data_IF_844042951549
#
_entry.id   IF_844042951549
#
_cell.length_a   1.000
_cell.length_b   1.000
_cell.length_c   1.000
_cell.angle_alpha   90.00
_cell.angle_beta   90.00
_cell.angle_gamma   90.00
#
_symmetry.space_group_name_H-M   'P 1'
#
loop_
_entity.id
_entity.type
_entity.pdbx_description
1 polymer ?
#
# COMPACT_ATOMS: atom_id res chain seq x y z
N UNK A 1 9.18 -33.59 -28.06
CA UNK A 1 9.76 -32.74 -26.41
C UNK A 1 8.03 -31.95 -25.85
N UNK A 2 8.11 -32.78 -24.51
CA UNK A 2 6.90 -32.99 -24.03
C UNK A 2 6.16 -31.76 -23.29
N UNK A 3 6.09 -30.69 -23.26
CA UNK A 3 5.67 -29.35 -22.24
C UNK A 3 4.80 -30.02 -21.00
N UNK A 4 4.83 -30.24 -19.99
CA UNK A 4 4.12 -30.65 -19.26
C UNK A 4 3.31 -29.31 -18.53
N UNK A 5 2.27 -29.31 -19.08
CA UNK A 5 1.13 -28.20 -18.31
C UNK A 5 0.91 -28.37 -17.22
N UNK A 6 1.72 -27.48 -16.36
CA UNK A 6 1.37 -27.81 -14.63
C UNK A 6 -0.20 -27.62 -14.72
N UNK A 7 -0.81 -28.38 -13.95
CA UNK A 7 -2.80 -28.29 -13.54
C UNK A 7 -2.86 -27.67 -13.11
N UNK A 8 -3.85 -26.45 -13.49
CA UNK A 8 -4.30 -25.15 -12.98
C UNK A 8 -4.82 -25.79 -11.27
N UNK A 9 -5.44 -26.81 -10.58
CA UNK A 9 -5.93 -27.13 -9.55
C UNK A 9 -5.22 -27.32 -8.16
N UNK A 10 -3.85 -26.32 -8.24
CA UNK A 10 -3.35 -25.74 -7.01
C UNK A 10 -4.41 -25.29 -6.18
N UNK A 11 -5.23 -26.21 -5.48
CA UNK A 11 -5.96 -25.23 -4.37
C UNK A 11 -5.03 -23.90 -3.17
N UNK A 12 -5.38 -23.12 -3.15
CA UNK A 12 -4.34 -22.60 -2.37
C UNK A 12 -4.48 -22.74 -0.88
N UNK A 13 -3.53 -23.15 0.13
CA UNK A 13 -3.72 -23.31 1.02
C UNK A 13 -4.90 -22.48 1.80
N UNK A 14 -5.72 -23.22 2.71
CA UNK A 14 -6.86 -22.07 3.69
C UNK A 14 -6.78 -21.11 4.16
N UNK A 15 -5.20 -21.22 4.79
CA UNK A 15 -4.99 -19.76 5.69
C UNK A 15 -4.35 -18.60 4.31
N UNK A 16 -4.34 -18.75 3.70
CA UNK A 16 -4.21 -18.16 2.48
C UNK A 16 -5.53 -17.47 1.82
N UNK A 17 -6.33 -18.66 1.68
CA UNK A 17 -8.23 -18.05 1.20
C UNK A 17 -8.43 -16.99 2.22
N UNK A 18 -7.90 -17.35 3.60
CA UNK A 18 -9.03 -16.41 4.69
C UNK A 18 -8.33 -15.38 4.47
N UNK A 19 -7.23 -14.88 4.41
CA UNK A 19 -6.35 -13.45 4.57
C UNK A 19 -7.00 -13.09 3.32
N UNK A 20 -6.84 -13.56 2.14
CA UNK A 20 -7.33 -12.61 0.76
C UNK A 20 -8.72 -12.17 1.23
N UNK A 21 -9.77 -12.94 1.69
CA UNK A 21 -11.31 -13.18 1.63
C UNK A 21 -11.73 -11.70 3.25
N UNK A 22 -11.01 -11.32 4.10
CA UNK A 22 -10.74 -10.86 4.92
C UNK A 22 -10.51 -9.24 4.58
N UNK A 23 -9.25 -9.38 4.15
CA UNK A 23 -8.70 -7.89 3.32
C UNK A 23 -9.66 -7.78 2.02
N UNK A 24 -10.26 -8.54 0.72
CA UNK A 24 -11.26 -8.09 0.24
C UNK A 24 -12.60 -7.20 0.90
N UNK A 25 -13.07 -8.31 2.33
CA UNK A 25 -14.10 -7.58 2.67
C UNK A 25 -13.77 -5.91 3.28
N UNK A 26 -12.51 -5.87 3.72
CA UNK A 26 -12.27 -4.70 4.57
C UNK A 26 -11.85 -3.55 3.70
N UNK A 27 -11.59 -3.96 2.35
CA UNK A 27 -11.21 -2.75 1.02
C UNK A 27 -12.66 -3.12 0.56
N UNK A 28 -13.88 -3.95 0.62
CA UNK A 28 -14.90 -3.23 0.37
C UNK A 28 -15.62 -2.35 1.21
N UNK A 29 -15.74 -2.44 2.47
CA UNK A 29 -16.27 -1.73 3.23
C UNK A 29 -15.45 -0.14 3.07
N UNK A 30 -14.47 0.29 3.06
CA UNK A 30 -13.76 1.18 2.75
C UNK A 30 -14.37 1.84 1.29
N UNK A 31 -14.13 1.36 0.32
CA UNK A 31 -15.01 1.73 -0.94
C UNK A 31 -16.49 2.03 -0.95
N UNK A 32 -17.30 1.61 -0.13
CA UNK A 32 -18.55 1.52 0.13
C UNK A 32 -18.89 2.56 1.21
N UNK A 33 -18.09 3.18 1.74
CA UNK A 33 -18.18 3.87 2.75
C UNK A 33 -18.90 5.25 2.41
N UNK A 34 -19.43 5.88 2.99
CA UNK A 34 -19.79 7.25 2.63
C UNK A 34 -18.81 8.56 2.07
N UNK A 35 -17.62 8.20 3.57
CA UNK A 35 -16.84 9.12 3.69
C UNK A 35 -15.78 9.06 2.60
N UNK A 36 -15.53 7.56 1.71
CA UNK A 36 -14.74 6.88 0.30
C UNK A 36 -15.32 8.06 -0.98
N UNK A 37 -16.67 8.33 -0.80
CA UNK A 37 -17.40 8.58 -1.87
C UNK A 37 -17.60 10.04 -1.88
N UNK A 38 -17.19 11.00 -0.34
CA UNK A 38 -17.07 12.62 -0.18
C UNK A 38 -15.67 12.86 -0.61
N UNK A 39 -14.57 11.78 -0.34
CA UNK A 39 -13.60 12.31 -0.64
C UNK A 39 -12.87 12.07 -2.25
N UNK A 40 -13.41 11.17 -2.83
CA UNK A 40 -13.72 10.63 -4.60
C UNK A 40 -14.13 12.05 -5.19
N UNK A 41 -14.99 12.38 -4.67
CA UNK A 41 -15.76 13.71 -5.17
C UNK A 41 -14.91 14.92 -5.32
N UNK A 42 -14.77 14.79 -4.01
CA UNK A 42 -13.64 16.22 -3.58
C UNK A 42 -12.39 15.99 -4.54
N UNK A 43 -11.11 15.07 -4.83
CA UNK A 43 -10.45 15.13 -5.56
C UNK A 43 -10.76 15.03 -6.88
N UNK A 44 -11.59 14.97 -7.53
CA UNK A 44 -12.32 14.71 -9.04
C UNK A 44 -12.23 16.38 -9.15
N UNK A 45 -12.71 16.87 -7.63
CA UNK A 45 -13.13 18.56 -8.60
C UNK A 45 -11.95 19.42 -7.85
N UNK A 46 -11.03 19.33 -7.28
CA UNK A 46 -9.85 19.76 -7.24
C UNK A 46 -8.67 19.24 -8.13
N UNK A 47 -9.01 18.87 -8.80
CA UNK A 47 -8.28 17.75 -9.95
C UNK A 47 -8.96 17.21 -10.81
N UNK A 48 -10.16 18.22 -11.63
CA UNK A 48 -10.74 17.61 -12.47
C UNK A 48 -10.09 17.27 -13.99
N UNK A 49 -8.47 17.36 -14.47
CA UNK A 49 -7.88 16.43 -15.17
C UNK A 49 -7.10 15.50 -14.87
N UNK A 50 -6.75 14.31 -15.74
CA UNK A 50 -6.28 12.80 -15.46
C UNK A 50 -4.89 13.89 -15.43
N UNK A 51 -3.83 13.47 -14.54
CA UNK A 51 -3.26 13.79 -13.80
C UNK A 51 -1.56 13.70 -14.71
N UNK A 52 -1.94 11.83 -15.20
CA UNK A 52 -1.18 11.42 -16.02
C UNK A 52 -1.14 12.06 -17.60
N UNK A 53 -2.15 12.47 -18.06
CA UNK A 53 -2.31 12.75 -19.30
C UNK A 53 -2.03 14.50 -19.26
N UNK A 54 -1.50 15.19 -18.44
CA UNK A 54 -1.19 16.38 -18.16
C UNK A 54 0.29 15.88 -18.04
N UNK A 55 0.94 15.46 -17.33
CA UNK A 55 2.53 15.49 -17.43
C UNK A 55 3.03 14.72 -18.98
N UNK A 56 2.35 14.25 -19.76
CA UNK A 56 2.49 14.01 -21.12
C UNK A 56 2.05 15.06 -21.48
N UNK A 57 1.60 16.36 -21.07
CA UNK A 57 0.91 17.45 -22.28
C UNK A 57 -0.48 17.28 -22.87
N UNK A 58 -1.25 16.59 -22.44
CA UNK A 58 -2.57 15.89 -23.11
C UNK A 58 -3.56 16.23 -21.71
N UNK A 59 -4.58 17.38 -22.51
CA UNK A 59 -5.53 17.60 -21.37
C UNK A 59 -6.70 16.73 -21.84
N UNK A 60 -6.69 15.79 -20.32
CA UNK A 60 -8.27 14.92 -20.79
C UNK A 60 -8.97 14.84 -19.33
N UNK A 61 -10.16 14.63 -19.36
CA UNK A 61 -10.54 15.08 -17.82
C UNK A 61 -10.81 13.31 -17.30
N UNK A 62 -10.42 13.58 -15.83
CA UNK A 62 -10.81 12.43 -15.27
C UNK A 62 -11.69 12.15 -14.54
N UNK A 63 -11.99 10.81 -14.61
CA UNK A 63 -13.24 10.15 -14.13
C UNK A 63 -13.03 9.04 -12.91
N UNK A 64 -12.00 8.74 -12.46
CA UNK A 64 -11.78 7.71 -11.53
C UNK A 64 -10.51 8.28 -10.78
N UNK A 65 -10.50 7.77 -9.37
CA UNK A 65 -9.18 7.94 -8.67
C UNK A 65 -8.96 7.07 -8.10
N UNK A 66 -7.24 7.01 -8.56
CA UNK A 66 -6.26 5.88 -8.05
C UNK A 66 -5.50 5.94 -6.44
N UNK A 67 -5.09 5.22 -6.42
CA UNK A 67 -4.03 5.06 -5.40
C UNK A 67 -2.69 4.99 -6.03
N UNK A 68 -1.99 5.79 -5.77
CA UNK A 68 -0.50 5.22 -5.60
C UNK A 68 0.30 4.26 -5.26
N UNK A 69 0.02 4.04 -3.65
CA UNK A 69 0.36 3.25 -3.08
C UNK A 69 -1.38 2.55 -2.67
N UNK A 70 -0.90 0.56 -3.18
CA UNK A 70 -2.04 0.09 -3.15
C UNK A 70 -2.70 0.05 -2.05
N UNK A 71 -3.76 -0.13 -1.63
CA UNK A 71 -3.99 -0.05 -0.19
C UNK A 71 -4.41 -1.84 0.44
N UNK A 72 -3.66 -2.46 -0.93
CA UNK A 72 -3.82 -4.23 -0.54
C UNK A 72 -2.66 -4.58 -0.25
N UNK A 73 -1.73 -3.55 -0.04
CA UNK A 73 -0.34 -4.01 0.39
C UNK A 73 -0.40 -3.60 1.81
N UNK A 74 -0.86 -3.19 2.88
CA UNK A 74 -1.73 -2.86 4.13
C UNK A 74 -1.48 -4.28 4.48
N UNK A 75 -0.90 -4.61 5.97
CA UNK A 75 -1.06 -5.19 7.01
C UNK A 75 -2.09 -5.62 7.73
N UNK A 76 -2.72 -4.30 7.76
CA UNK A 76 -4.12 -4.02 8.90
C UNK A 76 -5.06 -3.67 8.21
N UNK A 77 -6.67 -3.49 8.68
CA UNK A 77 -7.07 -2.71 8.31
C UNK A 77 -7.37 -1.13 8.51
N UNK A 78 -6.66 -0.65 9.58
CA UNK A 78 -6.40 0.64 10.27
C UNK A 78 -5.24 1.21 9.11
N UNK A 79 -4.15 0.07 8.93
CA UNK A 79 -3.60 1.19 7.70
C UNK A 79 -4.07 0.78 6.22
N UNK A 80 -4.92 -0.30 6.01
CA UNK A 80 -5.57 0.28 4.73
C UNK A 80 -6.56 1.52 4.60
N UNK A 81 -6.99 2.06 5.83
CA UNK A 81 -8.03 2.80 5.97
C UNK A 81 -7.09 4.23 5.88
N UNK A 82 -6.05 4.16 6.53
CA UNK A 82 -5.03 5.73 6.28
C UNK A 82 -4.59 5.39 5.07
N UNK A 83 -4.09 4.46 4.43
CA UNK A 83 -3.50 5.03 2.83
C UNK A 83 -4.87 4.71 1.93
N UNK A 84 -5.77 4.59 1.88
CA UNK A 84 -7.27 5.16 1.48
C UNK A 84 -7.95 6.38 1.01
N UNK A 85 -7.68 6.68 2.30
CA UNK A 85 -7.84 8.29 2.58
C UNK A 85 -7.11 9.53 2.83
N UNK A 86 -5.45 8.98 2.38
CA UNK A 86 -4.62 9.81 2.48
C UNK A 86 -4.49 10.51 1.05
N UNK A 87 -4.77 12.20 0.98
CA UNK A 87 -5.07 12.85 0.14
C UNK A 87 -4.10 12.20 -0.82
N UNK A 88 -2.50 12.58 -0.50
CA UNK A 88 -1.24 12.78 -1.62
C UNK A 88 -0.86 11.19 -2.03
N UNK A 89 -1.68 10.05 -1.74
CA UNK A 89 -1.94 8.65 -2.25
C UNK A 89 -3.13 8.84 -3.47
N UNK A 90 -3.67 9.67 -3.37
CA UNK A 90 -4.84 10.08 -4.85
C UNK A 90 -4.31 10.33 -5.75
N UNK A 91 -4.64 9.93 -7.03
CA UNK A 91 -4.50 10.38 -8.31
C UNK A 91 -5.64 10.76 -9.13
N UNK A 92 -6.26 11.42 -9.93
CA UNK A 92 -7.21 11.81 -10.52
C UNK A 92 -6.66 11.07 -11.52
N UNK A 93 -7.39 9.99 -12.68
CA UNK A 93 -7.34 9.66 -13.97
C UNK A 93 -8.02 9.55 -14.74
N UNK A 94 -7.99 9.51 -16.02
CA UNK A 94 -8.72 9.11 -16.99
C UNK A 94 -8.96 7.56 -17.22
N UNK A 95 -10.29 7.26 -17.52
CA UNK A 95 -10.50 5.58 -17.89
C UNK A 95 -9.02 4.91 -18.76
N UNK A 96 -8.48 5.68 -19.80
CA UNK A 96 -8.04 4.99 -20.56
C UNK A 96 -6.13 4.71 -19.09
N UNK A 97 -5.94 5.78 -18.58
CA UNK A 97 -4.67 5.99 -18.27
C UNK A 97 -4.85 4.65 -16.67
N UNK A 98 -6.31 4.78 -15.72
CA UNK A 98 -6.81 3.68 -15.23
C UNK A 98 -6.40 2.61 -15.35
N UNK A 99 -6.67 2.11 -16.36
CA UNK A 99 -6.97 0.85 -17.13
C UNK A 99 -5.15 0.63 -17.62
N UNK A 100 -4.65 1.43 -17.92
CA UNK A 100 -3.42 0.89 -17.87
C UNK A 100 -2.37 1.11 -16.54
N UNK A 101 -2.71 1.85 -15.81
CA UNK A 101 -1.94 1.37 -14.34
C UNK A 101 -1.98 -0.34 -14.04
N UNK A 102 -3.21 -0.73 -13.82
CA UNK A 102 -4.02 -1.63 -13.22
C UNK A 102 -3.16 -2.93 -14.02
N UNK A 103 -3.82 -2.42 -15.66
CA UNK A 103 -2.44 -3.93 -16.91
C UNK A 103 -1.39 -3.54 -16.27
N UNK A 104 -0.39 -2.69 -15.67
CA UNK A 104 0.94 -2.68 -15.32
C UNK A 104 1.03 -3.67 -14.11
N UNK A 105 0.50 -3.03 -13.18
CA UNK A 105 -0.23 -3.98 -11.69
C UNK A 105 -0.06 -5.04 -11.56
N UNK A 106 -0.85 -5.65 -12.68
CA UNK A 106 -1.11 -7.42 -12.85
C UNK A 106 -0.03 -7.90 -13.54
N UNK A 107 0.76 -7.32 -14.39
CA UNK A 107 1.89 -7.54 -14.88
C UNK A 107 2.14 -8.88 -14.65
N UNK A 108 2.60 -9.85 -15.08
CA UNK A 108 3.14 -11.45 -14.62
C UNK A 108 4.60 -11.28 -15.49
N UNK A 109 4.89 -10.22 -16.20
CA UNK A 109 6.46 -10.04 -16.73
C UNK A 109 7.55 -10.29 -15.76
N UNK A 110 8.54 -10.97 -16.52
CA UNK A 110 9.90 -11.27 -14.92
C UNK A 110 10.41 -10.00 -15.01
N UNK A 111 10.33 -9.21 -15.48
CA UNK A 111 10.78 -7.61 -15.13
C UNK A 111 9.88 -6.95 -13.95
N UNK A 112 8.22 -6.94 -14.51
CA UNK A 112 7.49 -6.95 -13.11
C UNK A 112 7.34 -7.70 -12.22
N UNK A 113 7.45 -8.34 -11.89
CA UNK A 113 7.96 -10.16 -10.91
C UNK A 113 9.25 -9.41 -10.27
N UNK A 114 10.53 -9.07 -10.92
CA UNK A 114 11.62 -8.93 -10.26
C UNK A 114 11.86 -7.41 -9.55
N UNK A 115 11.07 -6.46 -10.03
CA UNK A 115 10.81 -5.21 -9.63
C UNK A 115 10.07 -4.72 -8.25
N UNK A 116 8.97 -5.97 -8.61
CA UNK A 116 8.52 -6.16 -7.13
C UNK A 116 9.25 -6.94 -5.88
N UNK A 117 9.89 -7.95 -6.18
CA UNK A 117 10.75 -8.64 -5.44
C UNK A 117 11.43 -7.24 -4.62
N UNK A 118 12.21 -7.15 -5.77
CA UNK A 118 13.29 -5.86 -5.50
C UNK A 118 12.58 -4.49 -4.53
N UNK A 119 11.51 -4.08 -4.88
CA UNK A 119 10.44 -3.23 -3.70
C UNK A 119 10.34 -3.96 -2.30
N UNK A 120 9.69 -5.25 -2.65
CA UNK A 120 9.96 -5.88 -1.56
C UNK A 120 10.82 -6.38 -0.19
N UNK A 121 12.31 -6.51 -1.12
CA UNK A 121 13.23 -6.27 -0.47
C UNK A 121 13.80 -5.15 0.05
N UNK A 122 14.33 -4.45 -0.32
CA UNK A 122 14.37 -3.19 0.27
C UNK A 122 13.39 -2.73 1.46
N UNK A 123 12.05 -2.88 1.36
CA UNK A 123 11.40 -2.50 2.41
C UNK A 123 11.38 -3.15 3.55
N UNK A 124 12.05 -4.63 3.35
CA UNK A 124 11.95 -5.51 4.76
C UNK A 124 13.34 -5.14 5.04
N UNK A 125 14.25 -4.28 4.50
CA UNK A 125 15.97 -3.87 4.34
C UNK A 125 15.38 -3.15 5.68
N UNK A 126 14.61 -1.77 5.28
CA UNK A 126 14.25 -0.45 5.93
C UNK A 126 13.59 -1.02 6.75
N UNK A 127 12.89 -2.15 7.09
CA UNK A 127 11.82 -2.61 8.42
C UNK A 127 12.95 -2.72 9.15
N UNK A 128 13.77 -4.03 9.10
CA UNK A 128 15.13 -4.61 9.55
C UNK A 128 15.74 -3.34 10.80
N UNK A 129 16.37 -2.46 9.85
CA UNK A 129 17.14 -1.11 10.05
C UNK A 129 16.32 -0.22 10.73
N UNK A 130 14.87 -0.07 11.02
CA UNK A 130 14.00 0.14 11.76
C UNK A 130 14.03 -0.29 13.49
N UNK A 131 14.04 -1.85 13.29
CA UNK A 131 13.88 -2.50 14.14
C UNK A 131 15.20 -2.23 15.19
N UNK A 132 15.96 -2.32 14.13
CA UNK A 132 17.56 -2.37 15.15
C UNK A 132 17.85 -0.71 15.62
N UNK A 133 17.57 0.36 15.37
CA UNK A 133 17.56 1.56 15.85
C UNK A 133 16.69 1.64 16.87
N UNK A 134 15.86 1.28 16.61
CA UNK A 134 14.75 1.18 18.26
C UNK A 134 15.30 0.65 19.31
N UNK A 135 15.97 -0.86 18.94
CA UNK A 135 16.84 -1.03 19.99
C UNK A 135 17.49 -0.41 20.96
N UNK A 136 18.66 0.37 20.51
CA UNK A 136 19.95 1.01 20.72
C UNK A 136 19.46 2.22 21.80
N UNK A 137 18.17 2.73 21.18
CA UNK A 137 17.63 3.71 22.26
C UNK A 137 17.02 3.55 23.25
N UNK A 138 16.82 2.42 24.16
CA UNK A 138 16.05 1.97 25.18
C UNK A 138 17.03 1.27 26.49
N UNK A 139 18.43 1.97 25.81
CA UNK A 139 19.58 0.67 27.11
C UNK A 139 20.34 2.27 27.65
N UNK A 140 19.65 3.54 27.62
CA UNK A 140 20.62 4.16 27.74
C UNK A 140 19.98 5.44 29.18
N UNK A 141 19.13 4.63 29.77
CA UNK A 141 18.54 5.55 30.97
C UNK A 141 19.20 4.55 32.38
N UNK A 142 20.04 4.37 32.14
CA UNK A 142 21.18 3.79 33.45
C UNK A 142 20.61 4.85 35.00
N UNK A 143 19.88 3.85 35.63
CA UNK A 143 19.73 4.14 37.06
C UNK A 143 20.49 5.02 37.67
N UNK A 144 20.80 5.95 38.24
CA UNK A 144 21.65 6.97 38.86
C UNK A 144 20.62 6.67 39.80
N UNK A 145 21.25 5.63 41.18
CA UNK A 145 20.53 5.80 42.17
C UNK A 145 21.58 6.63 43.19
N UNK A 146 20.77 8.18 43.23
CA UNK A 146 21.78 9.13 45.01
C UNK A 146 21.39 8.26 45.88
N UNK A 147 22.03 7.49 46.71
CA UNK A 147 21.77 7.44 48.19
C UNK A 147 22.13 8.82 49.05
N UNK A 148 21.07 9.58 49.44
CA UNK A 148 20.79 10.91 50.44
C UNK A 148 21.53 9.89 51.83
N UNK A 149 22.55 9.57 52.48
CA UNK A 149 22.91 9.94 53.29
C UNK A 149 22.58 11.08 54.17
N UNK A 150 22.15 10.55 55.46
CA UNK A 150 21.69 11.51 56.68
C UNK A 150 22.89 11.53 57.26
N UNK A 151 22.92 12.48 57.67
CA UNK A 151 23.48 12.86 59.09
C UNK A 151 23.47 14.42 59.30
N UNK A 152 23.13 13.79 60.74
CA UNK A 152 22.78 15.16 61.76
C UNK A 152 21.53 15.91 62.29
#
# INVERSE_FOLDING_TARGET
MNGKRMSRDKKLPKSWRCRNHKQQKDKAEIYNSREWRELRILKLRANPLCEVCEQEGIVTSAHAVHHRHPIEDSTSKAEMRKWAFMWENLVSVCDACHAKIHKEERSHSREAVKTRAEQRHERWKDNLINRFIRHDTTDSTGKASVDADTED
#
